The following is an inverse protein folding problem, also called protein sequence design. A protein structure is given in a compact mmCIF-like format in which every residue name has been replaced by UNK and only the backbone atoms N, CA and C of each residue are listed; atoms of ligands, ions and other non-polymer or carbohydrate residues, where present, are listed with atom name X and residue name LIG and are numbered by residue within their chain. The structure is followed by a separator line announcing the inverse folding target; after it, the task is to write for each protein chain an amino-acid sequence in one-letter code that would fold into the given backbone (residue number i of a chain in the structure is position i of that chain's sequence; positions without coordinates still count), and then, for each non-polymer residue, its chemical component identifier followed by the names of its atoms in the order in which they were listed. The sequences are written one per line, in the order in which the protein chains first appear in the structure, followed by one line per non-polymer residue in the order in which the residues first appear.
data_IF_205536863488
#
_entry.id   IF_205536863488
#
_cell.length_a   1.000
_cell.length_b   1.000
_cell.length_c   1.000
_cell.angle_alpha   90.00
_cell.angle_beta   90.00
_cell.angle_gamma   90.00
#
_symmetry.space_group_name_H-M   'P 1'
#
loop_
_entity.id
_entity.type
_entity.pdbx_description
1 polymer ?
#
# COMPACT_ATOMS: atom_id res chain seq x y z
N UNK A 1 -17.12 -13.94 19.18
CA UNK A 1 -17.43 -12.90 17.66
C UNK A 1 -16.62 -12.06 17.78
N UNK A 2 -16.29 -10.99 18.53
CA UNK A 2 -15.19 -9.72 18.75
C UNK A 2 -13.88 -10.23 18.66
N UNK A 3 -13.57 -11.09 19.18
CA UNK A 3 -11.83 -11.59 19.29
C UNK A 3 -11.61 -12.03 17.71
N UNK A 4 -12.41 -12.59 17.37
CA UNK A 4 -12.57 -12.85 15.56
C UNK A 4 -12.16 -12.15 14.63
N UNK A 5 -13.21 -11.19 14.96
CA UNK A 5 -13.12 -9.70 14.13
C UNK A 5 -11.90 -9.16 14.37
N UNK A 6 -11.32 -8.61 15.80
CA UNK A 6 -10.45 -8.29 15.81
C UNK A 6 -9.07 -8.78 14.86
N UNK A 7 -8.80 -10.53 15.17
CA UNK A 7 -7.98 -11.07 14.41
C UNK A 7 -8.14 -10.90 12.72
N UNK A 8 -9.41 -10.96 12.47
CA UNK A 8 -9.61 -10.62 11.08
C UNK A 8 -8.93 -9.57 10.41
N UNK A 9 -9.59 -8.57 11.42
CA UNK A 9 -8.50 -7.24 10.88
C UNK A 9 -6.98 -6.74 11.08
N UNK A 10 -6.84 -8.01 12.21
CA UNK A 10 -5.09 -7.61 12.48
C UNK A 10 -4.00 -7.96 11.40
N UNK A 11 -3.14 -7.21 10.46
CA UNK A 11 -2.33 -7.73 9.43
C UNK A 11 -1.75 -8.54 9.80
N UNK A 12 -1.50 -8.84 11.30
CA UNK A 12 -0.19 -9.59 11.65
C UNK A 12 -0.81 -11.02 11.72
N UNK A 13 -2.38 -11.44 11.45
CA UNK A 13 -3.23 -12.62 11.26
C UNK A 13 -3.11 -13.14 9.80
N UNK A 14 -2.93 -12.30 9.29
CA UNK A 14 -2.74 -12.84 7.57
C UNK A 14 -0.92 -12.94 6.98
N UNK A 15 -0.54 -12.83 8.01
CA UNK A 15 1.20 -13.37 7.68
C UNK A 15 1.00 -14.77 6.96
N UNK A 16 0.05 -15.58 7.34
CA UNK A 16 0.40 -16.92 6.15
C UNK A 16 -0.14 -16.56 4.80
N UNK A 17 -1.12 -15.89 4.76
CA UNK A 17 -1.55 -16.09 3.63
C UNK A 17 -0.63 -15.14 2.99
N UNK A 18 0.31 -14.11 3.12
CA UNK A 18 1.26 -13.21 2.71
C UNK A 18 2.20 -13.91 2.18
N UNK A 19 2.44 -14.89 3.14
CA UNK A 19 3.87 -15.98 2.61
C UNK A 19 3.33 -16.86 1.52
N UNK A 20 2.20 -17.33 2.07
CA UNK A 20 1.36 -18.40 0.47
C UNK A 20 1.63 -17.67 -0.71
N UNK A 21 1.11 -16.28 -0.43
CA UNK A 21 0.77 -15.19 -2.42
C UNK A 21 2.53 -15.27 -2.69
N UNK A 22 3.60 -14.70 -1.66
CA UNK A 22 4.79 -14.91 -2.42
C UNK A 22 5.27 -15.92 -2.47
N UNK A 23 5.24 -17.09 -1.80
CA UNK A 23 5.74 -18.40 -2.35
C UNK A 23 5.23 -18.32 -3.83
N UNK A 24 3.99 -18.14 -4.11
CA UNK A 24 2.98 -18.74 -5.36
C UNK A 24 3.70 -17.46 -6.71
N UNK A 25 3.88 -16.81 -6.31
CA UNK A 25 4.36 -15.29 -7.01
C UNK A 25 6.12 -15.91 -7.36
N UNK A 26 6.96 -16.15 -6.64
CA UNK A 26 7.95 -16.86 -6.73
C UNK A 26 8.49 -17.76 -7.62
N UNK A 27 7.17 -19.02 -7.43
CA UNK A 27 7.37 -20.04 -8.05
C UNK A 27 6.69 -19.60 -9.45
N UNK A 28 5.62 -18.80 -9.82
CA UNK A 28 5.36 -18.58 -11.17
C UNK A 28 6.09 -17.70 -11.67
N UNK A 29 6.58 -16.91 -11.20
CA UNK A 29 6.93 -15.54 -12.01
C UNK A 29 9.23 -15.36 -11.62
N UNK A 30 9.37 -16.64 -11.55
CA UNK A 30 10.82 -16.04 -10.76
C UNK A 30 11.97 -14.86 -11.31
N UNK A 31 12.22 -14.92 -12.54
CA UNK A 31 12.63 -14.28 -13.88
C UNK A 31 11.93 -12.68 -12.97
N UNK A 32 10.98 -12.21 -12.84
CA UNK A 32 10.38 -10.98 -13.16
C UNK A 32 10.10 -10.22 -11.24
N UNK A 33 10.00 -11.74 -10.28
CA UNK A 33 9.77 -11.68 -8.51
C UNK A 33 10.03 -10.44 -8.60
N UNK A 34 11.43 -10.02 -8.35
CA UNK A 34 11.66 -8.65 -7.72
C UNK A 34 11.28 -7.36 -8.04
N UNK A 35 10.42 -7.60 -9.16
CA UNK A 35 9.83 -6.23 -10.16
C UNK A 35 8.44 -6.21 -9.76
N UNK A 36 7.73 -7.52 -9.23
CA UNK A 36 6.73 -8.02 -8.35
C UNK A 36 6.68 -7.18 -7.39
N UNK A 37 7.76 -7.50 -6.78
CA UNK A 37 7.84 -7.15 -4.86
C UNK A 37 8.41 -5.63 -4.83
N UNK A 38 8.73 -4.77 -5.84
CA UNK A 38 8.89 -3.58 -6.11
C UNK A 38 7.40 -3.02 -6.49
N UNK A 39 6.89 -3.55 -7.23
CA UNK A 39 5.49 -3.13 -7.48
C UNK A 39 4.59 -2.91 -6.53
N UNK A 40 4.09 -4.14 -5.81
CA UNK A 40 3.73 -4.20 -4.27
C UNK A 40 4.33 -3.29 -3.38
N UNK A 41 5.48 -3.18 -3.27
CA UNK A 41 5.64 -2.26 -2.32
C UNK A 41 5.10 -0.65 -2.56
N UNK A 42 5.41 -0.25 -4.07
CA UNK A 42 4.87 0.79 -4.50
C UNK A 42 3.18 0.76 -4.58
N UNK A 43 2.65 -0.20 -4.49
CA UNK A 43 1.54 -0.23 -3.90
C UNK A 43 0.96 -0.28 -2.77
N UNK A 44 1.39 -0.96 -1.75
CA UNK A 44 0.93 -0.52 -0.48
C UNK A 44 1.48 1.04 0.04
N UNK A 45 2.70 1.47 -0.86
CA UNK A 45 2.92 2.73 0.02
C UNK A 45 2.24 3.69 -0.71
N UNK A 46 1.32 4.03 -1.97
CA UNK A 46 0.30 5.06 -2.03
C UNK A 46 -0.83 4.17 -1.78
N UNK A 47 -1.38 2.53 -1.78
CA UNK A 47 -2.45 2.68 -1.19
C UNK A 47 -2.61 3.28 0.86
N UNK A 48 -1.84 3.35 1.33
CA UNK A 48 -1.81 3.97 2.66
C UNK A 48 -1.88 5.36 2.53
N UNK A 49 -0.36 6.12 1.73
CA UNK A 49 -0.15 7.39 1.35
C UNK A 49 -1.37 8.38 0.98
N UNK A 50 -1.80 7.61 0.04
CA UNK A 50 -3.18 8.26 -0.58
C UNK A 50 -4.49 7.97 0.20
N UNK A 51 -4.33 6.81 0.79
CA UNK A 51 -6.03 6.54 1.96
C UNK A 51 -5.49 7.97 3.30
N UNK A 52 -4.50 8.44 3.36
CA UNK A 52 -4.32 9.10 4.21
C UNK A 52 -4.10 10.77 3.58
N UNK A 53 -3.24 11.04 2.75
CA UNK A 53 -3.08 12.26 2.59
C UNK A 53 -4.12 13.20 1.45
N UNK A 54 -4.61 12.05 0.35
CA UNK A 54 -5.78 12.12 -0.28
C UNK A 54 -6.98 12.10 0.01
N UNK A 55 -7.47 11.83 0.66
CA UNK A 55 -8.85 11.24 1.18
C UNK A 55 -8.98 12.05 3.63
N UNK A 56 -8.02 11.23 3.85
CA UNK A 56 -8.34 11.77 5.06
C UNK A 56 -7.97 12.69 5.35
N UNK A 57 -7.15 13.72 5.55
CA UNK A 57 -7.32 14.65 5.82
C UNK A 57 -7.61 15.82 4.52
N UNK A 58 -8.04 15.43 3.85
CA UNK A 58 -9.24 16.45 2.65
C UNK A 58 -10.44 16.40 3.03
N UNK A 59 -11.06 15.40 3.42
CA UNK A 59 -12.35 15.08 3.20
C UNK A 59 -12.84 15.12 5.15
N UNK A 60 -12.32 14.71 5.82
CA UNK A 60 -12.01 14.98 7.57
C UNK A 60 -13.35 14.37 8.42
N UNK A 61 -13.65 13.35 7.43
CA UNK A 61 -15.07 12.69 7.90
C UNK A 61 -14.78 11.80 9.23
N UNK A 62 -14.96 12.25 10.04
CA UNK A 62 -15.53 11.96 11.57
C UNK A 62 -15.46 10.21 11.56
N UNK A 63 -15.00 9.41 12.27
CA UNK A 63 -15.87 8.01 12.28
C UNK A 63 -16.63 7.59 12.66
N UNK A 64 -17.07 6.75 13.13
CA UNK A 64 -18.86 6.65 13.49
C UNK A 64 -18.56 6.37 15.14
N UNK A 65 -17.14 6.05 15.58
CA UNK A 65 -17.16 5.94 17.00
C UNK A 65 -16.60 7.28 17.70
N UNK A 66 -16.78 8.20 17.26
CA UNK A 66 -16.63 9.97 17.48
C UNK A 66 -17.64 10.40 17.70
N UNK A 67 -18.49 10.24 16.56
CA UNK A 67 -19.58 10.95 16.72
C UNK A 67 -20.94 10.12 16.76
N UNK A 68 -21.36 8.93 16.69
CA UNK A 68 -22.47 8.33 17.18
C UNK A 68 -22.69 7.73 18.46
N UNK A 69 -23.35 8.29 18.90
CA UNK A 69 -23.86 7.17 20.74
C UNK A 69 -24.05 5.79 20.57
N UNK A 70 -24.23 4.86 21.25
CA UNK A 70 -24.42 3.64 21.24
C UNK A 70 -23.83 2.63 20.35
N UNK A 71 -22.78 3.54 19.28
CA UNK A 71 -22.03 2.35 18.39
C UNK A 71 -20.90 1.51 19.81
N UNK A 72 -20.67 0.22 19.24
CA UNK A 72 -20.08 -0.50 20.13
C UNK A 72 -18.69 -0.20 19.22
N UNK A 73 -17.19 0.14 19.99
CA UNK A 73 -16.27 0.07 19.97
C UNK A 73 -15.94 -1.12 20.40
N UNK A 74 -14.84 -1.76 19.60
CA UNK A 74 -14.64 -2.87 20.48
C UNK A 74 -12.95 -3.02 20.51
N UNK A 75 -12.82 -2.39 19.58
CA UNK A 75 -10.47 -2.29 19.85
C UNK A 75 -10.18 -0.88 19.59
N UNK A 76 -10.51 0.01 20.28
CA UNK A 76 -10.31 1.24 20.22
C UNK A 76 -11.08 2.02 18.55
N UNK A 77 -11.05 3.51 18.56
CA UNK A 77 -11.55 4.06 17.77
C UNK A 77 -9.87 4.59 16.49
N UNK A 78 -9.16 4.33 17.11
CA UNK A 78 -8.23 4.64 15.53
C UNK A 78 -8.15 5.89 16.06
N UNK A 79 -7.33 6.64 14.70
CA UNK A 79 -7.50 7.99 14.15
C UNK A 79 -8.92 8.65 13.73
N UNK A 80 -8.95 9.68 14.06
CA UNK A 80 -10.13 10.84 13.76
C UNK A 80 -10.61 10.47 12.51
N UNK A 81 -10.16 10.84 11.33
CA UNK A 81 -11.01 10.38 10.14
C UNK A 81 -10.91 8.88 9.27
N UNK A 82 -12.03 8.78 8.90
CA UNK A 82 -12.12 7.28 8.44
C UNK A 82 -12.28 7.38 7.16
N UNK A 83 -12.43 8.17 6.16
CA UNK A 83 -13.08 8.51 4.47
C UNK A 83 -11.22 8.38 3.88
N UNK A 84 -10.58 7.49 3.39
CA UNK A 84 -11.12 6.19 3.00
C UNK A 84 -10.62 5.06 3.53
N UNK A 85 -10.92 3.85 3.89
CA UNK A 85 -10.13 3.23 4.33
C UNK A 85 -8.98 2.57 4.27
N UNK A 86 -8.00 2.67 4.95
CA UNK A 86 -6.76 1.83 4.92
C UNK A 86 -6.78 0.22 4.67
N UNK A 87 -7.16 0.24 5.43
CA UNK A 87 -7.57 -1.64 5.16
C UNK A 87 -8.09 -2.28 4.66
N UNK A 88 -9.03 -1.70 3.66
CA UNK A 88 -10.39 -1.81 2.46
C UNK A 88 -9.14 -1.84 1.58
N UNK A 89 -8.28 -0.09 1.09
CA UNK A 89 -7.31 0.32 0.56
C UNK A 89 -6.33 -0.63 -0.37
N UNK A 90 -5.51 -1.53 1.00
CA UNK A 90 -4.38 -2.57 0.98
C UNK A 90 -4.75 -3.58 0.37
N UNK A 91 -6.02 -4.16 1.66
CA UNK A 91 -6.74 -5.88 0.92
C UNK A 91 -7.45 -5.71 -0.56
N UNK A 92 -7.93 -4.65 -1.13
CA UNK A 92 -8.20 -4.53 -2.43
C UNK A 92 -7.35 -4.65 -3.45
N UNK A 93 -6.05 -3.64 -2.92
CA UNK A 93 -5.11 -3.33 -4.25
C UNK A 93 -4.23 -4.61 -4.07
N UNK A 94 -4.13 -5.20 -3.01
CA UNK A 94 -3.21 -6.44 -3.26
C UNK A 94 -3.87 -7.99 -3.77
N UNK A 95 -5.45 -7.98 -3.54
CA UNK A 95 -6.59 -9.11 -3.97
C UNK A 95 -6.35 -8.56 -5.49
N UNK A 96 -6.56 -7.15 -5.59
CA UNK A 96 -7.40 -6.92 -7.33
C UNK A 96 -5.48 -7.38 -8.13
N UNK A 97 -4.53 -6.78 -7.62
CA UNK A 97 -3.19 -7.15 -8.19
C UNK A 97 -2.95 -8.00 -8.48
N UNK A 98 -2.86 -9.17 -7.61
CA UNK A 98 -2.71 -10.68 -7.76
C UNK A 98 -3.26 -11.46 -8.42
N UNK A 99 -4.69 -10.99 -8.84
CA UNK A 99 -5.49 -11.51 -9.87
C UNK A 99 -5.32 -10.91 -11.27
N UNK A 100 -4.94 -10.03 -11.05
CA UNK A 100 -4.40 -9.60 -12.67
C UNK A 100 -3.03 -10.38 -13.15
N UNK A 101 -2.12 -10.46 -12.17
CA UNK A 101 -0.79 -10.94 -12.33
C UNK A 101 -1.07 -12.46 -12.74
N UNK A 102 -1.50 -13.74 -11.94
CA UNK A 102 -2.22 -14.87 -11.67
C UNK A 102 -2.85 -15.42 -12.85
N UNK A 103 -4.44 -14.39 -13.16
CA UNK A 103 -5.24 -14.56 -14.07
C UNK A 103 -5.93 -15.36 -14.14
N UNK A 104 -6.19 -15.94 -12.63
CA UNK A 104 -7.20 -17.37 -12.25
C UNK A 104 -8.22 -16.50 -11.84
N UNK A 105 -9.36 -17.53 -12.30
CA UNK A 105 -10.69 -17.01 -11.67
C UNK A 105 -10.71 -17.68 -9.83
N UNK A 106 -9.33 -18.74 -9.32
CA UNK A 106 -10.02 -18.77 -8.28
C UNK A 106 -9.57 -17.56 -7.19
N UNK A 107 -7.97 -17.17 -7.42
CA UNK A 107 -7.43 -16.04 -7.10
C UNK A 107 -8.24 -14.90 -6.74
N UNK A 108 -8.69 -14.82 -7.80
CA UNK A 108 -9.74 -13.30 -7.72
C UNK A 108 -10.59 -13.79 -6.72
N UNK A 109 -12.03 -14.69 -6.70
CA UNK A 109 -12.83 -15.19 -5.65
C UNK A 109 -12.09 -15.04 -4.93
N UNK A 110 -11.10 -16.05 -4.25
CA UNK A 110 -10.94 -15.98 -2.57
C UNK A 110 -9.75 -14.66 -2.53
N UNK A 111 -9.21 -13.64 -2.75
CA UNK A 111 -8.83 -12.84 -2.47
C UNK A 111 -9.53 -11.81 -2.09
N UNK A 112 -10.38 -11.53 -3.48
CA UNK A 112 -11.77 -10.39 -3.05
C UNK A 112 -12.68 -10.63 -1.88
N UNK A 113 -12.54 -11.54 -1.99
CA UNK A 113 -14.04 -12.77 -0.28
C UNK A 113 -13.05 -12.14 0.72
N UNK A 114 -11.79 -12.83 0.34
CA UNK A 114 -10.51 -12.13 1.80
C UNK A 114 -10.81 -10.63 2.32
N UNK A 115 -10.56 -9.49 1.04
CA UNK A 115 -10.58 -8.17 1.52
C UNK A 115 -11.91 -7.47 1.69
N UNK A 116 -13.09 -8.33 1.22
CA UNK A 116 -14.43 -7.97 1.77
C UNK A 116 -14.41 -8.02 3.08
N UNK A 117 -14.06 -9.26 3.60
CA UNK A 117 -13.74 -10.15 5.18
C UNK A 117 -13.21 -8.78 6.23
N UNK A 118 -12.28 -8.52 5.39
CA UNK A 118 -11.53 -7.37 5.90
C UNK A 118 -12.59 -5.85 6.28
N UNK A 119 -13.05 -5.80 5.00
CA UNK A 119 -13.73 -4.75 5.35
C UNK A 119 -14.95 -4.52 6.10
N UNK A 120 -15.40 -5.82 6.38
CA UNK A 120 -16.65 -5.98 7.08
C UNK A 120 -16.26 -5.72 8.65
N UNK A 121 -14.94 -6.46 8.67
CA UNK A 121 -14.49 -6.53 9.96
C UNK A 121 -14.43 -5.35 11.07
N UNK A 122 -13.81 -4.35 9.62
CA UNK A 122 -13.60 -2.87 10.23
C UNK A 122 -15.14 -2.18 10.10
N UNK A 123 -16.50 -2.49 9.84
CA UNK A 123 -17.54 -2.19 10.23
C UNK A 123 -18.21 -2.60 11.49
N UNK A 124 -18.30 -4.05 11.31
CA UNK A 124 -18.12 -4.80 12.84
C UNK A 124 -17.69 -3.92 13.92
N UNK A 125 -16.05 -3.52 13.92
CA UNK A 125 -15.94 -2.96 14.93
C UNK A 125 -15.96 -1.59 15.29
N UNK A 126 -17.06 -0.89 14.36
CA UNK A 126 -17.63 0.14 14.72
C UNK A 126 -16.61 1.70 14.65
N UNK A 127 -15.58 1.03 13.31
CA UNK A 127 -14.55 2.15 13.39
C UNK A 127 -15.01 2.87 12.08
N UNK A 128 -15.87 2.59 10.68
CA UNK A 128 -15.80 2.68 9.75
C UNK A 128 -17.19 2.86 9.20
N UNK A 129 -17.80 3.10 8.11
CA UNK A 129 -18.85 3.41 7.65
C UNK A 129 -18.66 2.53 5.95
N UNK A 130 -19.56 1.49 5.73
CA UNK A 130 -19.91 1.16 4.72
C UNK A 130 -19.32 2.12 3.12
N UNK A 131 -19.52 2.89 3.43
CA UNK A 131 -18.66 3.54 2.06
C UNK A 131 -17.43 4.23 2.35
N UNK A 132 -16.85 4.17 3.71
CA UNK A 132 -15.27 4.17 3.68
C UNK A 132 -14.55 2.94 3.47
N UNK A 133 -15.17 1.45 2.83
CA UNK A 133 -15.05 0.50 2.66
C UNK A 133 -15.22 0.24 1.20
N UNK A 134 -16.42 0.94 0.62
CA UNK A 134 -16.32 1.00 -0.91
C UNK A 134 -15.17 2.46 -1.24
N UNK A 135 -15.07 3.46 -1.06
CA UNK A 135 -13.83 4.41 -1.20
C UNK A 135 -12.69 3.81 -1.16
N UNK A 136 -12.28 2.92 -0.08
CA UNK A 136 -10.98 2.45 -0.29
C UNK A 136 -10.89 1.13 -1.15
N UNK A 137 -11.99 0.85 -1.52
CA UNK A 137 -11.96 -0.72 -2.88
C UNK A 137 -11.53 -0.30 -3.95
N UNK A 138 -12.58 1.21 -4.23
CA UNK A 138 -11.95 1.97 -5.40
C UNK A 138 -10.96 2.75 -5.92
N UNK A 139 -10.40 2.90 -4.72
CA UNK A 139 -8.74 3.85 -4.63
C UNK A 139 -7.53 2.31 -4.20
N UNK A 140 -7.78 1.52 -3.81
CA UNK A 140 -7.47 0.33 -4.13
C UNK A 140 -7.08 -0.73 -5.67
N UNK A 141 -8.30 -0.59 -6.07
CA UNK A 141 -8.44 -0.95 -7.45
C UNK A 141 -7.48 -0.15 -8.35
N UNK A 142 -7.70 1.21 -8.61
CA UNK A 142 -7.10 2.61 -8.89
C UNK A 142 -5.55 2.22 -8.47
N UNK A 143 -5.03 2.45 -7.30
CA UNK A 143 -3.62 1.86 -7.34
C UNK A 143 -3.09 0.83 -7.70
N UNK A 144 -3.66 -0.57 -7.51
CA UNK A 144 -3.09 -1.30 -8.08
C UNK A 144 -3.08 -1.64 -9.72
N UNK A 145 -4.28 -0.95 -10.58
CA UNK A 145 -4.41 -0.70 -11.81
C UNK A 145 -2.67 -0.34 -12.20
N UNK A 146 -2.38 0.51 -11.32
CA UNK A 146 -1.34 1.85 -11.85
C UNK A 146 -0.17 0.68 -11.24
N UNK A 147 0.60 0.14 -10.08
CA UNK A 147 1.23 -0.83 -9.85
C UNK A 147 1.37 -1.86 -11.37
N UNK A 148 0.16 -2.43 -11.71
CA UNK A 148 0.25 -3.40 -12.44
C UNK A 148 0.55 -2.79 -13.83
N UNK A 149 0.50 -1.60 -14.54
CA UNK A 149 1.34 -0.73 -15.30
C UNK A 149 2.68 -0.64 -15.07
N UNK A 150 3.00 0.09 -13.61
CA UNK A 150 4.42 -0.05 -13.87
C UNK A 150 5.16 -1.60 -13.74
N UNK A 151 4.54 -2.65 -13.40
CA UNK A 151 5.35 -3.90 -13.33
C UNK A 151 5.05 -4.14 -14.91
N UNK A 152 4.50 -4.03 -15.37
CA UNK A 152 4.50 -3.88 -17.27
C UNK A 152 5.20 -3.51 -18.22
N UNK A 153 5.63 -2.27 -17.78
CA UNK A 153 6.75 -1.46 -18.19
C UNK A 153 7.61 -2.31 -18.30
N UNK A 154 8.32 -1.92 -19.77
CA UNK A 154 9.71 -2.35 -20.06
C UNK A 154 10.82 -1.20 -19.75
N UNK A 155 11.02 -0.95 -18.71
CA UNK A 155 11.76 -0.25 -18.23
C UNK A 155 13.23 -0.31 -18.48
N UNK A 156 13.80 -0.23 -19.96
CA UNK A 156 14.86 0.40 -20.53
C UNK A 156 15.75 0.95 -19.78
N UNK A 157 16.83 0.82 -18.83
CA UNK A 157 18.24 1.50 -18.68
C UNK A 157 17.69 2.38 -17.43
N UNK A 158 17.08 1.59 -16.49
CA UNK A 158 17.05 2.34 -15.17
C UNK A 158 17.78 1.17 -14.40
N UNK A 159 19.57 1.37 -13.98
CA UNK A 159 20.38 0.75 -13.59
C UNK A 159 20.22 1.04 -12.34
N UNK A 160 20.53 -0.04 -11.16
CA UNK A 160 20.60 -0.47 -9.68
C UNK A 160 20.85 1.12 -9.10
N UNK A 161 21.94 1.31 -10.03
CA UNK A 161 22.85 2.99 -9.45
C UNK A 161 21.37 4.41 -9.51
N UNK A 162 20.43 4.17 -10.32
CA UNK A 162 19.33 5.24 -10.18
C UNK A 162 18.56 4.82 -9.57
N UNK A 163 18.28 3.24 -9.37
CA UNK A 163 16.94 3.05 -7.80
C UNK A 163 18.04 3.39 -6.76
N UNK A 164 19.55 2.86 -6.50
CA UNK A 164 19.86 3.46 -5.43
C UNK A 164 19.89 4.72 -4.74
N UNK A 165 20.01 5.45 -6.11
CA UNK A 165 19.75 7.18 -6.05
C UNK A 165 18.61 7.61 -5.41
N UNK A 166 17.28 7.23 -5.91
CA UNK A 166 16.04 7.58 -5.60
C UNK A 166 15.92 7.60 -3.91
N UNK A 167 16.43 5.85 -3.67
CA UNK A 167 15.86 5.18 -2.51
C UNK A 167 16.68 6.22 -1.14
N UNK A 168 17.80 6.35 -1.69
CA UNK A 168 18.81 7.68 -0.89
C UNK A 168 18.22 8.95 -0.85
N UNK A 169 17.47 9.39 -2.02
CA UNK A 169 16.92 10.64 -1.80
C UNK A 169 15.41 10.50 -0.75
N UNK A 170 14.89 9.53 -1.00
CA UNK A 170 13.37 9.08 0.09
C UNK A 170 14.03 8.84 1.04
N UNK A 171 15.49 8.26 1.68
CA UNK A 171 15.44 8.10 2.75
C UNK A 171 15.71 9.25 3.54
N UNK A 172 16.49 10.29 2.71
CA UNK A 172 17.28 11.73 3.30
C UNK A 172 15.53 12.79 3.73
N UNK A 173 14.99 12.82 3.24
CA UNK A 173 13.34 13.85 2.55
C UNK A 173 12.88 12.84 3.82
N UNK A 174 12.49 11.52 3.61
CA UNK A 174 12.16 11.34 5.27
C UNK A 174 12.42 11.16 6.15
N UNK A 175 13.68 10.69 6.33
CA UNK A 175 14.34 10.52 7.70
C UNK A 175 14.94 11.98 8.02
N UNK A 176 14.46 12.94 7.72
CA UNK A 176 15.40 14.51 8.42
C UNK A 176 13.67 15.42 7.61
N UNK A 177 12.56 15.59 8.23
CA UNK A 177 11.35 16.01 7.71
C UNK A 177 11.66 17.65 8.04
N UNK A 178 12.50 18.07 8.89
CA UNK A 178 12.60 19.59 9.68
C UNK A 178 13.65 19.88 8.60
N UNK A 179 14.03 19.76 7.88
CA UNK A 179 15.19 20.56 7.57
C UNK A 179 15.03 21.77 6.53
N UNK A 180 15.57 22.56 6.10
CA UNK A 180 15.07 23.70 5.06
C UNK A 180 15.25 23.29 3.51
N UNK A 181 14.40 23.86 2.48
CA UNK A 181 14.42 22.91 1.24
C UNK A 181 15.22 23.31 0.57
N UNK A 182 16.84 24.26 0.82
CA UNK A 182 17.77 24.00 0.47
C UNK A 182 18.57 23.10 0.64
N UNK A 183 18.38 22.20 1.84
CA UNK A 183 19.04 21.02 2.30
C UNK A 183 18.72 20.09 1.49
N UNK A 184 17.61 19.78 0.83
CA UNK A 184 17.22 18.45 0.25
C UNK A 184 17.46 18.90 -1.16
N UNK A 185 17.75 19.75 -1.71
CA UNK A 185 18.27 20.40 -3.17
C UNK A 185 19.43 19.91 -3.07
N UNK A 186 20.58 20.38 -1.87
CA UNK A 186 22.11 19.86 -2.03
C UNK A 186 21.67 18.72 -1.69
N UNK A 187 21.56 17.34 -1.21
CA UNK A 187 21.93 16.38 -0.88
C UNK A 187 21.21 15.74 -2.32
N UNK A 188 20.07 16.11 -2.93
CA UNK A 188 19.80 15.51 -4.68
C UNK A 188 20.80 15.96 -5.39
N UNK A 189 21.29 17.32 -5.59
CA UNK A 189 22.42 17.25 -6.33
C UNK A 189 23.91 16.08 -6.35
N UNK A 190 24.22 16.43 -4.79
CA UNK A 190 25.64 15.33 -4.52
C UNK A 190 24.85 14.07 -4.88
N UNK A 191 24.34 13.67 -4.45
CA UNK A 191 24.14 12.42 -4.77
C UNK A 191 23.92 12.38 -6.19
N UNK A 192 23.51 13.11 -7.02
CA UNK A 192 23.50 12.83 -8.62
C UNK A 192 24.42 12.48 -9.38
N UNK A 193 25.90 13.40 -8.80
CA UNK A 193 26.51 13.96 -9.16
C UNK A 193 27.90 12.39 -8.77
N UNK A 194 27.52 11.53 -7.23
CA UNK A 194 28.51 10.70 -7.64
C UNK A 194 27.46 9.31 -8.52
N UNK A 195 26.22 9.23 -8.49
CA UNK A 195 25.38 8.46 -9.37
C UNK A 195 26.33 8.75 -10.93
N UNK A 196 26.09 10.30 -11.28
CA UNK A 196 27.06 10.24 -12.78
C UNK A 196 28.34 9.83 -12.76
N UNK A 197 29.33 10.10 -11.41
CA UNK A 197 30.55 9.76 -11.41
C UNK A 197 30.88 8.08 -11.60
N UNK A 198 29.76 7.38 -11.15
CA UNK A 198 30.35 5.61 -10.82
C UNK A 198 29.95 4.69 -12.42
N UNK A 199 28.55 5.72 -13.05
CA UNK A 199 28.42 5.28 -13.99
C UNK A 199 29.88 5.22 -15.26
N UNK A 200 30.29 6.80 -15.22
CA UNK A 200 31.52 7.02 -16.40
C UNK A 200 32.51 6.38 -15.73
N UNK A 201 32.68 5.49 -14.63
CA UNK A 201 33.50 4.65 -14.68
C UNK A 201 33.36 3.06 -14.97
N UNK A 202 31.82 2.95 -14.84
CA UNK A 202 31.64 1.43 -15.53
C UNK A 202 31.84 1.52 -17.30
N UNK A 203 31.91 2.96 -17.76
CA UNK A 203 32.12 2.41 -19.57
C UNK A 203 33.76 2.38 -19.85
#
# INVERSE_FOLDING_TARGET
MDELMILISSKWFWIPLYIFILFTLYKTFQKDFFKILFSLAILIFLADFGSVELFKEIFQRARPCHLLEGIRVVDGCGGQFGFVSSHAANSFSIAFFISLLLRKYWWFVNLFSWAVLIGFSRIYLGVHYPFDILGGMFWGLFVSLLAYYIYKMKIKNIDFVWLLWVSLVCIWNFGWPDVPPIADVIVAIILSFVVVFIKKRKK
#
